data_IF_655050326240
#
_entry.id   IF_655050326240
#
_cell.length_a   1.000
_cell.length_b   1.000
_cell.length_c   1.000
_cell.angle_alpha   90.00
_cell.angle_beta   90.00
_cell.angle_gamma   90.00
#
_symmetry.space_group_name_H-M   'P 1'
#
loop_
_entity.id
_entity.type
_entity.pdbx_description
1 polymer ?
#
# COMPACT_ATOMS: atom_id res chain seq x y z
N UNK A 1 18.18 32.15 8.48
CA UNK A 1 19.03 30.13 7.89
C UNK A 1 17.70 29.41 7.56
N UNK A 2 17.61 29.08 6.45
CA UNK A 2 17.01 27.85 5.88
C UNK A 2 17.40 26.82 6.92
N UNK A 3 16.50 26.00 7.92
CA UNK A 3 16.35 25.09 9.11
C UNK A 3 15.75 23.93 7.62
N UNK A 4 16.64 22.60 7.86
CA UNK A 4 16.08 21.54 7.12
C UNK A 4 14.52 21.49 7.95
N UNK A 5 13.56 20.50 6.95
CA UNK A 5 12.33 20.48 7.36
C UNK A 5 12.41 19.75 8.73
N UNK A 6 13.15 18.56 8.81
CA UNK A 6 13.24 17.96 9.80
C UNK A 6 13.53 18.31 11.48
N UNK A 7 14.50 19.55 11.24
CA UNK A 7 14.56 20.35 12.49
C UNK A 7 13.10 21.12 13.27
N UNK A 8 12.75 22.12 11.99
CA UNK A 8 11.47 22.39 12.08
C UNK A 8 10.47 21.49 12.68
N UNK A 9 9.92 20.28 12.33
CA UNK A 9 9.18 18.92 12.93
C UNK A 9 9.87 18.70 14.37
N UNK A 10 11.07 18.59 14.26
CA UNK A 10 11.35 17.89 16.01
C UNK A 10 11.18 18.80 16.58
N UNK A 11 11.41 20.86 16.33
CA UNK A 11 11.57 21.44 17.35
C UNK A 11 9.60 22.18 17.47
N UNK A 12 9.28 21.78 16.73
CA UNK A 12 7.23 21.64 16.83
C UNK A 12 7.26 20.78 17.99
N UNK A 13 7.48 19.63 17.57
CA UNK A 13 7.02 18.12 18.19
C UNK A 13 7.56 18.44 20.07
N UNK A 14 8.70 18.96 20.38
CA UNK A 14 9.44 18.59 21.62
C UNK A 14 8.47 18.75 22.79
N UNK A 15 7.55 19.75 22.55
CA UNK A 15 6.65 20.06 23.44
C UNK A 15 5.10 20.23 23.43
N UNK A 16 4.58 19.47 22.41
CA UNK A 16 3.34 19.23 21.80
C UNK A 16 2.87 18.07 22.52
N UNK A 17 1.57 18.44 22.44
CA UNK A 17 0.43 17.61 23.49
C UNK A 17 -0.59 16.24 21.95
N UNK A 18 -0.12 16.88 21.13
CA UNK A 18 -0.90 16.30 19.67
C UNK A 18 -0.15 16.21 18.87
N UNK A 19 0.08 15.27 17.99
CA UNK A 19 0.64 14.65 16.61
C UNK A 19 -0.46 14.47 15.67
N UNK A 20 -0.81 14.56 14.37
CA UNK A 20 -1.31 14.30 13.01
C UNK A 20 -0.38 14.10 12.18
N UNK A 21 -0.18 12.73 12.19
CA UNK A 21 0.62 12.58 10.32
C UNK A 21 -0.40 12.36 9.27
N UNK A 22 -0.02 12.67 8.05
CA UNK A 22 -0.82 12.04 6.89
C UNK A 22 0.60 12.43 5.86
N UNK A 23 0.56 11.14 5.38
CA UNK A 23 1.65 10.93 4.30
C UNK A 23 1.43 9.90 3.31
N UNK A 24 1.96 9.43 2.90
CA UNK A 24 1.41 8.18 1.59
C UNK A 24 2.96 7.30 1.95
N UNK A 25 4.26 8.14 2.39
CA UNK A 25 5.53 7.20 2.20
C UNK A 25 5.88 7.27 4.08
N UNK A 26 6.29 7.13 4.85
CA UNK A 26 6.35 6.83 5.86
C UNK A 26 7.91 5.89 6.13
N UNK A 27 8.44 6.36 6.68
CA UNK A 27 9.96 5.76 7.38
C UNK A 27 9.84 5.24 8.77
N UNK A 28 10.18 4.20 9.11
CA UNK A 28 10.18 3.71 10.75
C UNK A 28 11.20 4.50 11.15
N UNK A 29 12.38 4.81 10.76
CA UNK A 29 13.59 5.48 11.70
C UNK A 29 13.36 7.15 11.41
N UNK A 30 12.56 7.50 10.19
CA UNK A 30 11.96 9.06 10.76
C UNK A 30 11.08 9.07 11.38
N UNK A 31 10.07 8.20 11.36
CA UNK A 31 8.87 8.26 12.14
C UNK A 31 9.27 7.90 13.91
N UNK A 32 10.50 7.02 14.20
CA UNK A 32 10.80 7.00 15.42
C UNK A 32 11.66 8.16 16.02
N UNK A 33 12.39 9.08 15.18
CA UNK A 33 13.25 10.25 15.69
C UNK A 33 12.16 11.29 15.69
N UNK A 34 10.86 11.14 15.35
CA UNK A 34 9.93 12.22 15.57
C UNK A 34 8.95 11.54 17.16
N UNK A 35 8.88 10.12 17.18
CA UNK A 35 8.49 9.86 18.51
C UNK A 35 8.96 9.99 19.84
N UNK A 36 10.39 10.00 19.77
CA UNK A 36 11.97 10.66 20.61
C UNK A 36 11.47 11.65 21.52
N UNK A 37 11.17 13.08 20.44
CA UNK A 37 11.22 13.91 20.76
C UNK A 37 9.78 14.05 21.43
N UNK A 38 8.65 13.35 20.78
CA UNK A 38 7.28 13.76 21.33
C UNK A 38 7.20 13.59 22.88
N UNK A 39 6.34 14.29 23.36
CA UNK A 39 6.07 14.04 24.93
C UNK A 39 5.11 12.75 25.14
N UNK A 40 4.89 11.77 26.30
CA UNK A 40 4.86 10.29 26.31
C UNK A 40 3.19 10.43 26.53
N UNK A 41 3.06 11.41 26.81
CA UNK A 41 1.18 11.42 26.96
C UNK A 41 0.81 12.51 25.85
N UNK A 42 1.40 12.48 24.84
CA UNK A 42 0.97 13.30 23.48
C UNK A 42 -0.02 12.49 22.70
N UNK A 43 -1.32 13.03 22.07
CA UNK A 43 -2.10 12.23 21.50
C UNK A 43 -1.59 11.92 19.89
N UNK A 44 -1.66 10.86 19.05
CA UNK A 44 -1.26 10.52 17.93
C UNK A 44 -2.00 9.75 17.28
N UNK A 45 -1.91 10.47 15.94
CA UNK A 45 -2.92 9.48 14.76
C UNK A 45 -1.58 9.93 13.49
N UNK A 46 -1.45 9.03 12.79
CA UNK A 46 -1.04 8.40 11.74
C UNK A 46 -2.01 7.95 10.42
N UNK A 47 -2.05 8.71 9.67
CA UNK A 47 -2.40 8.35 8.12
C UNK A 47 -1.34 8.04 7.15
N UNK A 48 -1.82 6.91 6.80
CA UNK A 48 -0.78 6.32 5.57
C UNK A 48 -1.48 5.97 4.62
N UNK A 49 -1.26 5.86 3.37
CA UNK A 49 -1.46 4.92 2.50
C UNK A 49 -0.38 4.10 1.84
N UNK A 50 -0.78 2.49 2.22
CA UNK A 50 0.26 1.36 1.62
C UNK A 50 -0.61 0.92 0.53
N UNK A 51 0.77 0.71 -0.45
CA UNK A 51 -0.01 -0.22 -1.76
C UNK A 51 1.05 -1.35 -1.55
N UNK A 52 0.89 -3.04 -2.20
CA UNK A 52 1.94 -3.41 -2.17
C UNK A 52 2.91 -3.15 -2.79
N UNK A 53 2.53 -2.62 -3.93
CA UNK A 53 3.85 -1.42 -4.25
C UNK A 53 4.98 -1.10 -3.52
N UNK A 54 4.53 -0.13 -2.50
CA UNK A 54 5.15 0.66 -1.88
C UNK A 54 5.65 0.24 -0.73
N UNK A 55 4.99 -1.23 -0.23
CA UNK A 55 5.74 -2.00 0.78
C UNK A 55 6.94 -2.72 -0.01
N UNK A 56 6.52 -3.23 -1.35
CA UNK A 56 7.64 -4.38 -2.21
C UNK A 56 8.76 -3.44 -2.43
N UNK A 57 8.72 -1.58 -2.62
CA UNK A 57 10.21 -1.46 -3.08
C UNK A 57 10.65 -0.88 -1.55
N UNK A 58 10.17 -0.87 -0.27
CA UNK A 58 10.37 -0.14 0.49
C UNK A 58 10.27 1.10 0.60
N UNK A 59 9.09 2.37 -0.25
CA UNK A 59 9.34 3.26 -0.04
C UNK A 59 8.51 3.71 1.39
N UNK A 60 7.82 2.71 2.05
CA UNK A 60 6.88 2.69 3.12
C UNK A 60 7.91 1.23 3.88
N UNK A 61 7.48 1.51 5.71
CA UNK A 61 8.13 0.54 6.38
C UNK A 61 7.11 0.09 7.04
N UNK A 62 6.36 -1.10 6.90
CA UNK A 62 5.15 -2.23 8.02
C UNK A 62 5.38 -1.75 9.07
N UNK A 63 6.81 -1.35 9.51
CA UNK A 63 7.65 -1.62 11.00
C UNK A 63 6.25 -0.24 11.89
N UNK A 64 6.20 1.16 10.88
CA UNK A 64 5.83 1.93 11.25
C UNK A 64 4.50 1.91 12.16
N UNK A 65 3.38 0.93 11.86
CA UNK A 65 2.35 0.83 12.50
C UNK A 65 2.38 0.33 13.97
N UNK A 66 3.74 -0.59 14.14
CA UNK A 66 3.93 -1.13 15.60
C UNK A 66 4.46 0.31 16.03
N UNK A 67 5.19 1.16 15.62
CA UNK A 67 5.75 1.96 16.34
C UNK A 67 4.48 3.21 17.27
N UNK A 68 3.68 3.37 16.35
CA UNK A 68 2.43 4.32 16.57
C UNK A 68 1.29 3.44 17.83
N UNK A 69 1.29 2.24 17.29
CA UNK A 69 0.25 1.63 18.63
C UNK A 69 1.46 1.47 19.50
N UNK A 70 2.67 1.02 19.79
CA UNK A 70 3.52 1.25 21.02
C UNK A 70 3.64 2.50 21.86
N UNK A 71 3.49 3.53 20.96
CA UNK A 71 3.12 4.83 21.24
C UNK A 71 1.93 5.18 22.24
N UNK A 72 0.72 4.20 21.99
CA UNK A 72 -0.54 4.02 22.30
C UNK A 72 -1.23 5.64 21.12
N UNK A 73 -1.06 5.27 19.97
CA UNK A 73 -1.65 6.20 18.92
C UNK A 73 -2.82 4.93 18.12
N UNK A 74 -2.81 5.71 17.27
CA UNK A 74 -4.10 5.45 16.13
C UNK A 74 -3.34 5.22 14.89
N UNK A 75 -3.34 4.35 14.13
CA UNK A 75 -2.52 3.81 12.90
C UNK A 75 -3.88 3.50 11.57
N UNK A 76 -4.13 4.32 10.84
CA UNK A 76 -4.84 4.24 9.60
C UNK A 76 -4.29 3.80 8.36
N UNK A 77 -4.84 3.59 7.35
CA UNK A 77 -4.59 3.45 5.96
C UNK A 77 -5.87 4.19 4.74
N UNK A 78 -5.52 5.05 4.30
CA UNK A 78 -6.10 5.91 3.52
C UNK A 78 -6.08 5.54 2.02
N UNK A 79 -6.93 5.26 1.04
CA UNK A 79 -6.48 4.68 -0.52
C UNK A 79 -6.11 5.68 -1.51
N UNK A 80 -5.92 6.81 -1.35
CA UNK A 80 -6.12 8.14 -2.18
C UNK A 80 -5.52 8.90 -1.56
N UNK A 81 -4.66 8.91 -0.40
CA UNK A 81 -3.67 9.47 0.19
C UNK A 81 -2.72 9.81 -0.37
N UNK A 82 -2.20 11.29 -0.71
CA UNK A 82 -1.24 11.58 -1.50
C UNK A 82 -0.48 13.35 -0.77
N UNK A 83 -1.34 13.80 0.14
CA UNK A 83 -0.85 15.12 0.92
C UNK A 83 0.27 14.46 1.35
N UNK A 84 1.48 15.87 2.48
CA UNK A 84 2.12 15.43 3.28
C UNK A 84 1.35 16.97 3.97
N UNK A 85 0.67 16.10 5.15
CA UNK A 85 0.28 17.12 6.16
C UNK A 85 0.54 16.30 7.44
N UNK A 86 1.30 17.39 8.61
CA UNK A 86 1.62 17.50 9.19
C UNK A 86 1.03 17.95 10.31
N UNK A 87 -0.13 18.04 11.52
CA UNK A 87 -0.80 18.97 12.76
C UNK A 87 0.17 18.76 14.18
N UNK A 88 0.79 19.57 14.82
CA UNK A 88 1.41 19.23 15.50
C UNK A 88 0.73 20.59 16.60
N UNK A 89 -0.34 20.28 17.46
CA UNK A 89 -1.21 20.97 18.06
C UNK A 89 -2.01 21.85 17.30
N UNK A 90 -1.52 23.25 17.48
CA UNK A 90 -2.48 24.34 16.30
C UNK A 90 -1.47 24.38 15.08
N UNK A 91 -0.02 24.50 15.07
CA UNK A 91 0.52 23.74 14.41
C UNK A 91 0.10 22.93 12.91
N UNK A 92 0.60 24.00 11.44
CA UNK A 92 0.11 22.89 10.46
C UNK A 92 0.79 23.13 9.34
N UNK A 93 1.63 22.34 9.47
CA UNK A 93 2.89 21.93 8.40
C UNK A 93 2.32 21.01 6.67
N UNK A 94 2.44 21.96 5.79
CA UNK A 94 2.21 21.00 4.29
C UNK A 94 3.11 21.54 3.57
N UNK A 95 3.39 20.38 2.17
CA UNK A 95 4.21 20.47 1.46
C UNK A 95 4.43 19.20 0.42
N UNK A 96 5.94 19.16 0.35
CA UNK A 96 5.88 17.42 -0.63
C UNK A 96 6.73 16.78 0.44
N UNK A 97 7.70 16.88 1.36
CA UNK A 97 7.89 16.11 1.80
C UNK A 97 7.47 14.80 2.74
N UNK A 98 7.77 13.73 2.94
CA UNK A 98 7.28 12.78 2.88
C UNK A 98 7.95 12.13 4.22
N UNK A 99 7.44 11.71 4.98
CA UNK A 99 8.22 11.14 6.66
C UNK A 99 9.21 10.58 6.09
N UNK A 100 9.96 10.33 5.83
CA UNK A 100 11.21 10.02 5.41
C UNK A 100 12.86 10.71 5.40
N UNK A 101 13.78 10.13 6.16
CA UNK A 101 15.16 10.63 6.09
C UNK A 101 15.46 11.73 4.93
N UNK A 102 15.41 10.93 4.01
CA UNK A 102 15.76 11.44 2.88
C UNK A 102 14.86 13.12 2.45
N UNK A 103 13.55 12.89 3.12
CA UNK A 103 12.82 14.04 2.52
C UNK A 103 13.37 15.00 3.57
N UNK A 104 13.06 14.55 5.06
CA UNK A 104 13.40 15.42 6.19
C UNK A 104 14.73 16.38 6.38
N UNK A 105 15.56 15.66 5.31
CA UNK A 105 17.10 16.54 5.67
C UNK A 105 17.48 15.83 6.95
N UNK A 106 17.62 14.55 6.95
CA UNK A 106 18.71 13.64 7.93
C UNK A 106 19.34 12.80 7.40
N UNK A 107 18.85 12.27 5.89
CA UNK A 107 20.06 11.06 5.25
C UNK A 107 21.29 12.32 4.99
N UNK A 108 22.18 11.30 4.16
CA UNK A 108 23.29 11.83 4.00
C UNK A 108 23.34 12.76 2.42
N UNK A 109 22.46 12.40 1.51
CA UNK A 109 22.02 12.97 0.32
C UNK A 109 20.75 13.28 0.90
N UNK A 110 19.95 14.68 1.07
CA UNK A 110 18.44 14.54 1.47
C UNK A 110 18.29 15.12 0.02
N UNK A 111 16.75 14.90 -0.16
CA UNK A 111 16.03 15.06 -1.32
C UNK A 111 15.45 16.83 -1.25
N UNK A 112 16.19 17.33 -2.49
CA UNK A 112 15.05 18.98 -2.67
C UNK A 112 14.17 18.87 -1.97
N UNK A 113 13.53 19.00 -1.04
CA UNK A 113 11.46 19.33 -0.43
C UNK A 113 11.19 20.59 -0.02
N UNK A 114 10.09 20.97 0.15
CA UNK A 114 9.69 21.97 0.39
C UNK A 114 8.60 21.67 1.92
N UNK A 115 8.76 22.00 2.95
CA UNK A 115 7.60 22.13 4.07
C UNK A 115 7.68 23.46 4.96
N UNK A 116 6.17 24.01 4.72
CA UNK A 116 5.36 25.03 5.19
C UNK A 116 4.91 24.99 6.05
N UNK A 117 4.66 26.02 6.99
CA UNK A 117 3.67 26.35 7.94
C UNK A 117 2.80 26.61 7.01
N UNK A 118 1.47 26.07 7.23
CA UNK A 118 0.02 27.07 6.54
C UNK A 118 -0.33 27.74 6.92
N UNK A 119 -0.56 29.03 5.89
CA UNK A 119 -1.24 30.38 6.35
C UNK A 119 -2.62 30.20 7.39
N UNK A 120 -3.09 31.49 7.89
CA UNK A 120 -4.24 31.66 8.29
C UNK A 120 -5.61 31.32 7.45
N UNK A 121 -5.33 31.05 6.08
CA UNK A 121 -6.95 30.83 5.62
C UNK A 121 -6.87 29.24 5.65
N UNK A 122 -5.50 28.40 5.96
CA UNK A 122 -5.95 26.63 5.98
C UNK A 122 -6.62 26.16 7.02
N UNK A 123 -7.81 25.37 6.44
CA UNK A 123 -8.76 25.34 7.50
C UNK A 123 -8.53 23.74 7.78
N UNK A 124 -7.62 23.27 8.57
CA UNK A 124 -7.11 22.46 8.69
C UNK A 124 -8.03 21.01 9.51
N UNK A 125 -8.97 21.68 9.85
CA UNK A 125 -10.21 20.93 10.86
C UNK A 125 -10.88 20.26 9.58
N UNK A 126 -11.01 21.12 8.53
CA UNK A 126 -12.02 20.58 7.37
C UNK A 126 -10.96 19.22 6.63
N UNK A 127 -9.73 20.05 6.36
CA UNK A 127 -8.93 18.72 6.04
C UNK A 127 -8.85 17.81 6.81
N UNK A 128 -8.91 17.72 7.77
CA UNK A 128 -8.98 16.08 8.61
C UNK A 128 -10.40 15.87 8.66
N UNK A 129 -11.41 16.09 8.40
CA UNK A 129 -12.13 15.28 8.49
C UNK A 129 -12.25 14.97 7.21
N UNK A 130 -11.99 15.72 6.07
CA UNK A 130 -12.31 15.20 4.69
C UNK A 130 -11.13 13.99 4.80
N UNK A 131 -9.84 13.64 5.14
CA UNK A 131 -8.93 12.83 5.64
C UNK A 131 -9.54 11.83 6.20
N UNK A 132 -10.58 12.03 6.90
CA UNK A 132 -11.17 10.49 7.47
C UNK A 132 -12.19 10.00 7.33
N UNK A 133 -13.26 10.70 6.51
CA UNK A 133 -13.61 10.13 5.33
C UNK A 133 -13.61 8.77 5.03
N UNK A 134 -12.71 8.19 4.70
CA UNK A 134 -12.09 7.11 3.97
C UNK A 134 -10.97 6.48 4.64
N UNK A 135 -10.40 6.92 4.94
CA UNK A 135 -9.21 6.50 6.36
C UNK A 135 -10.15 5.18 7.43
N UNK A 136 -9.51 3.86 7.30
CA UNK A 136 -9.84 2.76 7.86
C UNK A 136 -9.15 2.37 8.85
N UNK A 137 -9.14 1.95 9.93
CA UNK A 137 -8.54 0.88 10.84
C UNK A 137 -7.73 -0.61 9.88
N UNK A 138 -6.51 -1.26 10.29
CA UNK A 138 -5.62 -2.09 9.41
C UNK A 138 -6.43 -3.12 10.63
N UNK A 139 -6.98 -4.39 9.79
CA UNK A 139 -6.74 -5.57 10.82
C UNK A 139 -5.53 -5.96 11.50
N UNK A 140 -5.29 -7.27 12.33
CA UNK A 140 -4.43 -7.78 12.58
C UNK A 140 -3.99 -9.16 11.39
N UNK A 141 -4.90 -9.29 10.55
CA UNK A 141 -4.63 -10.45 9.54
C UNK A 141 -3.78 -9.58 7.83
N UNK A 142 -4.43 -8.30 7.81
CA UNK A 142 -3.89 -7.47 6.57
C UNK A 142 -2.83 -7.12 7.24
N UNK A 143 -2.44 -6.94 8.53
CA UNK A 143 -1.30 -6.38 8.37
C UNK A 143 -0.17 -7.21 8.67
N UNK A 144 -0.59 -8.68 9.12
CA UNK A 144 0.25 -10.24 9.15
C UNK A 144 0.71 -10.32 6.91
N UNK A 145 -0.08 -10.12 6.13
CA UNK A 145 -0.16 -9.96 4.65
C UNK A 145 0.93 -8.94 4.79
N UNK A 146 0.51 -7.59 4.81
CA UNK A 146 1.74 -6.42 4.46
C UNK A 146 3.27 -6.95 4.79
N UNK A 147 2.96 -7.44 6.15
CA UNK A 147 4.71 -7.98 6.85
C UNK A 147 5.57 -8.94 6.08
N UNK A 148 4.26 -9.91 5.36
CA UNK A 148 4.63 -10.85 4.20
C UNK A 148 5.46 -10.11 3.21
N UNK A 149 4.70 -9.28 2.44
CA UNK A 149 4.92 -8.02 1.03
C UNK A 149 6.42 -7.93 1.77
N UNK A 150 6.49 -6.95 2.64
CA UNK A 150 7.60 -6.55 3.25
C UNK A 150 8.69 -7.39 3.15
N UNK A 151 8.91 -8.74 3.51
CA UNK A 151 10.40 -9.50 3.95
C UNK A 151 10.45 -10.24 2.27
N UNK A 152 9.48 -10.10 1.68
CA UNK A 152 9.97 -10.88 0.29
C UNK A 152 10.89 -9.49 -0.66
N UNK A 153 10.33 -8.37 -0.29
CA UNK A 153 10.89 -6.74 -0.73
C UNK A 153 12.52 -6.82 -0.78
N UNK A 154 12.82 -7.18 0.40
CA UNK A 154 14.53 -6.80 1.19
C UNK A 154 15.44 -7.87 0.37
N UNK A 155 14.73 -9.25 0.06
CA UNK A 155 15.10 -10.08 -0.51
C UNK A 155 15.24 -10.16 -2.51
N UNK A 156 14.82 -8.87 -2.75
CA UNK A 156 14.61 -8.87 -4.40
C UNK A 156 15.23 -8.04 -5.25
N UNK A 157 15.34 -6.63 -4.35
CA UNK A 157 15.85 -5.52 -4.96
C UNK A 157 16.98 -4.88 -4.26
N UNK A 158 18.14 -4.96 -4.98
CA UNK A 158 19.39 -3.89 -4.72
C UNK A 158 19.17 -3.03 -5.55
N UNK A 159 17.95 -2.20 -6.55
CA UNK A 159 18.24 -1.13 -6.93
C UNK A 159 17.02 -0.36 -7.43
N UNK A 160 17.20 0.56 -6.59
CA UNK A 160 15.63 1.59 -6.34
C UNK A 160 15.47 2.04 -8.05
N UNK A 161 16.35 1.63 -9.13
CA UNK A 161 16.01 2.43 -9.92
C UNK A 161 15.53 1.59 -11.01
N UNK A 162 15.02 0.07 -10.67
CA UNK A 162 14.23 -0.65 -11.55
C UNK A 162 12.86 -0.74 -10.95
N UNK A 163 12.02 -0.13 -9.88
CA UNK A 163 11.12 -0.53 -9.14
C UNK A 163 9.75 -0.30 -10.53
N UNK A 164 8.97 -1.88 -10.34
CA UNK A 164 8.73 -2.05 -11.81
C UNK A 164 7.33 -1.12 -11.53
N UNK A 165 6.66 -0.46 -12.63
CA UNK A 165 5.54 0.06 -13.01
C UNK A 165 4.37 -0.77 -12.79
N UNK A 166 3.60 -1.26 -11.34
CA UNK A 166 2.76 -1.52 -11.40
C UNK A 166 1.53 -2.08 -11.96
N UNK A 167 1.41 -3.00 -12.71
CA UNK A 167 -0.01 -2.66 -13.38
C UNK A 167 -1.35 -2.27 -12.96
N UNK A 168 -1.44 -1.20 -12.37
CA UNK A 168 -2.96 -1.01 -11.95
C UNK A 168 -3.99 -1.23 -12.63
N UNK A 169 -3.89 -1.85 -14.14
CA UNK A 169 -4.87 -2.24 -14.95
C UNK A 169 -5.07 -3.53 -15.09
N UNK A 170 -3.88 -4.33 -14.50
CA UNK A 170 -3.72 -5.62 -14.95
C UNK A 170 -5.24 -6.56 -14.56
N UNK A 171 -5.45 -7.49 -14.98
CA UNK A 171 -6.32 -8.72 -14.70
C UNK A 171 -5.72 -9.82 -14.80
N UNK A 172 -5.23 -11.24 -14.48
CA UNK A 172 -5.58 -12.24 -14.72
C UNK A 172 -6.08 -12.74 -16.25
N UNK A 173 -4.75 -13.16 -16.56
CA UNK A 173 -5.29 -13.74 -18.37
C UNK A 173 -5.17 -15.25 -18.03
N UNK A 174 -4.89 -15.58 -17.13
CA UNK A 174 -4.74 -17.39 -17.12
C UNK A 174 -6.05 -17.85 -15.60
N UNK A 175 -6.90 -18.71 -16.02
CA UNK A 175 -7.88 -19.18 -14.99
C UNK A 175 -7.43 -19.68 -14.44
N UNK A 176 -6.76 -20.35 -14.21
CA UNK A 176 -5.82 -20.99 -12.90
C UNK A 176 -4.32 -20.56 -12.87
N UNK A 177 -4.64 -20.28 -11.59
CA UNK A 177 -3.00 -19.80 -10.98
C UNK A 177 -2.11 -20.70 -10.59
N UNK A 178 -2.37 -21.80 -10.72
CA UNK A 178 -1.41 -23.04 -10.69
C UNK A 178 -0.49 -23.02 -11.99
N UNK A 179 -1.47 -22.37 -13.45
CA UNK A 179 -0.60 -22.13 -14.94
C UNK A 179 0.48 -21.15 -14.44
N UNK A 180 0.03 -20.22 -13.57
CA UNK A 180 1.25 -19.19 -13.36
C UNK A 180 2.46 -19.53 -12.64
N UNK A 181 2.35 -20.57 -11.62
CA UNK A 181 3.38 -21.26 -11.42
C UNK A 181 4.06 -21.77 -12.18
N UNK A 182 3.51 -22.95 -12.71
CA UNK A 182 4.26 -23.79 -13.19
C UNK A 182 4.88 -23.23 -14.91
N UNK A 183 4.16 -21.95 -15.10
CA UNK A 183 5.08 -21.06 -16.55
C UNK A 183 6.34 -20.52 -15.44
N UNK A 184 6.46 -19.95 -14.23
CA UNK A 184 7.42 -19.74 -13.38
C UNK A 184 7.94 -20.58 -13.70
N UNK A 185 8.15 -21.54 -12.98
CA UNK A 185 9.40 -22.75 -12.91
C UNK A 185 9.32 -23.05 -13.97
N UNK A 186 9.48 -22.81 -15.03
CA UNK A 186 9.73 -23.57 -16.39
C UNK A 186 9.39 -24.50 -17.13
N UNK A 187 7.93 -25.30 -16.07
CA UNK A 187 7.15 -26.12 -16.27
C UNK A 187 5.61 -26.08 -17.07
N UNK A 188 5.65 -24.98 -18.23
CA UNK A 188 4.94 -24.98 -18.83
C UNK A 188 4.51 -26.02 -20.24
N UNK A 189 5.00 -26.38 -20.22
CA UNK A 189 4.76 -27.70 -21.22
C UNK A 189 3.82 -28.83 -20.23
N UNK A 190 3.61 -28.84 -19.04
CA UNK A 190 2.63 -29.45 -18.47
C UNK A 190 1.26 -28.70 -18.76
N UNK A 191 1.28 -27.74 -19.10
CA UNK A 191 0.00 -27.36 -19.64
C UNK A 191 -0.56 -27.41 -20.40
N UNK A 192 -1.81 -28.01 -21.12
CA UNK A 192 -2.34 -29.03 -21.94
C UNK A 192 -2.70 -28.18 -23.27
N UNK A 193 -3.30 -26.50 -22.46
CA UNK A 193 -3.83 -25.92 -23.46
C UNK A 193 -2.53 -24.83 -24.27
N UNK A 194 -2.18 -24.01 -25.24
CA UNK A 194 -1.35 -23.10 -25.68
C UNK A 194 -1.99 -22.01 -25.37
N UNK A 195 -3.32 -21.70 -25.15
CA UNK A 195 -4.11 -20.15 -25.02
C UNK A 195 -3.67 -20.05 -23.76
N UNK A 196 -3.72 -21.34 -22.40
CA UNK A 196 -3.12 -21.04 -21.44
C UNK A 196 -2.29 -21.07 -20.90
N UNK A 197 -1.35 -21.70 -22.28
CA UNK A 197 0.61 -21.03 -21.63
C UNK A 197 0.65 -19.77 -21.95
N UNK A 198 -0.07 -19.24 -23.25
CA UNK A 198 0.24 -18.00 -23.51
C UNK A 198 0.38 -16.97 -22.28
N UNK A 199 -1.22 -17.32 -21.98
CA UNK A 199 -2.07 -16.82 -20.58
C UNK A 199 -0.96 -16.35 -19.54
N UNK A 200 -0.52 -17.40 -18.91
CA UNK A 200 0.00 -16.93 -17.80
C UNK A 200 1.48 -16.59 -18.10
N UNK A 201 1.93 -16.66 -19.19
CA UNK A 201 3.13 -16.40 -19.69
C UNK A 201 3.34 -14.66 -19.85
N UNK A 202 1.74 -14.30 -20.66
CA UNK A 202 1.11 -12.63 -20.33
C UNK A 202 1.59 -12.32 -19.19
N UNK A 203 0.76 -13.23 -17.97
CA UNK A 203 0.69 -12.54 -16.99
C UNK A 203 2.23 -12.03 -15.69
N UNK A 204 3.03 -13.06 -16.38
CA UNK A 204 4.47 -13.31 -15.59
C UNK A 204 4.59 -11.77 -16.11
N UNK A 205 4.75 -11.49 -17.34
CA UNK A 205 5.38 -10.45 -17.94
C UNK A 205 4.59 -9.22 -17.33
N UNK A 206 2.94 -9.02 -17.26
CA UNK A 206 2.41 -7.94 -16.53
C UNK A 206 2.71 -7.91 -15.63
N UNK A 207 3.06 -8.64 -14.19
CA UNK A 207 3.76 -9.15 -13.37
C UNK A 207 4.95 -8.37 -12.60
N UNK A 208 5.62 -7.95 -13.99
CA UNK A 208 7.09 -8.52 -14.05
C UNK A 208 7.68 -9.13 -12.69
N UNK A 209 7.61 -10.37 -12.33
CA UNK A 209 8.01 -11.30 -11.99
C UNK A 209 9.08 -11.27 -11.70
N UNK A 210 9.85 -11.46 -10.58
CA UNK A 210 11.54 -11.58 -10.75
C UNK A 210 11.82 -12.91 -10.86
N UNK A 211 12.94 -13.33 -11.72
CA UNK A 211 13.29 -14.54 -11.88
C UNK A 211 13.98 -15.14 -10.52
N UNK A 212 13.75 -16.17 -9.87
CA UNK A 212 14.65 -17.16 -9.13
C UNK A 212 14.19 -17.14 -7.52
N UNK A 213 12.71 -16.58 -7.77
CA UNK A 213 11.59 -16.63 -6.49
C UNK A 213 11.88 -18.04 -5.88
N UNK A 214 11.62 -18.27 -4.41
CA UNK A 214 11.30 -19.31 -3.99
C UNK A 214 9.74 -19.49 -3.70
N UNK A 215 8.73 -20.74 -3.56
CA UNK A 215 7.46 -20.71 -3.75
C UNK A 215 6.69 -19.47 -3.09
N UNK A 216 7.25 -19.25 -1.84
CA UNK A 216 6.59 -18.62 -0.85
C UNK A 216 6.46 -17.36 -1.74
N UNK A 217 8.07 -17.01 -1.78
CA UNK A 217 8.06 -15.30 -2.28
C UNK A 217 7.49 -15.17 -3.47
N UNK A 218 7.42 -16.09 -4.44
CA UNK A 218 6.53 -16.33 -5.88
C UNK A 218 4.82 -15.80 -5.49
N UNK A 219 4.27 -16.93 -4.66
CA UNK A 219 3.17 -16.62 -4.10
C UNK A 219 2.99 -15.12 -3.68
N UNK A 220 3.57 -14.59 -2.52
CA UNK A 220 3.66 -13.28 -1.59
C UNK A 220 3.84 -12.52 -2.86
N UNK A 221 4.65 -12.33 -4.38
CA UNK A 221 4.69 -11.22 -4.74
C UNK A 221 3.39 -10.97 -6.01
N UNK A 222 2.95 -12.73 -6.56
CA UNK A 222 1.58 -12.76 -7.32
C UNK A 222 0.33 -12.19 -6.25
N UNK A 223 0.54 -12.27 -5.44
CA UNK A 223 -0.71 -12.21 -4.22
C UNK A 223 -0.52 -10.15 -3.97
N UNK A 224 0.30 -10.23 -4.04
CA UNK A 224 0.82 -8.36 -3.77
C UNK A 224 0.26 -7.52 -5.10
N UNK A 225 0.50 -8.30 -6.16
CA UNK A 225 0.76 -7.35 -7.39
C UNK A 225 -1.32 -7.52 -7.61
N UNK A 226 -2.02 -8.33 -7.29
CA UNK A 226 -3.23 -8.95 -7.05
C UNK A 226 -4.04 -7.92 -6.30
N UNK A 227 -3.67 -7.96 -5.14
CA UNK A 227 -4.76 -6.70 -4.38
C UNK A 227 -4.13 -5.26 -4.76
N UNK A 228 -3.06 -5.46 -5.38
CA UNK A 228 -2.56 -3.86 -5.79
C UNK A 228 -3.77 -3.60 -6.71
N UNK A 229 -4.16 -3.85 -7.21
CA UNK A 229 -5.07 -3.82 -8.48
C UNK A 229 -6.61 -3.35 -8.01
N UNK A 230 -6.91 -1.84 -8.26
CA UNK A 230 -8.70 -1.26 -8.33
C UNK A 230 -9.55 -2.32 -8.31
N UNK A 231 -9.16 -3.59 -9.39
CA UNK A 231 -10.25 -4.46 -9.52
C UNK A 231 -10.25 -5.34 -9.11
N UNK A 232 -9.39 -5.74 -8.31
CA UNK A 232 -9.79 -6.98 -7.12
C UNK A 232 -10.18 -6.23 -5.68
N UNK A 233 -9.79 -5.01 -5.03
CA UNK A 233 -10.35 -4.74 -4.48
C UNK A 233 -11.97 -4.36 -4.55
N UNK A 234 -12.43 -3.78 -5.48
CA UNK A 234 -13.45 -4.08 -5.78
C UNK A 234 -14.62 -5.64 -5.77
N UNK A 235 -13.86 -6.51 -5.84
CA UNK A 235 -13.94 -8.07 -5.79
C UNK A 235 -14.28 -8.40 -4.75
N UNK A 236 -13.45 -8.03 -3.82
CA UNK A 236 -13.22 -8.11 -2.21
C UNK A 236 -14.47 -7.82 -1.71
N UNK A 237 -14.64 -6.20 -1.91
CA UNK A 237 -15.73 -5.39 -1.86
C UNK A 237 -17.55 -5.89 -2.08
N UNK A 238 -17.50 -6.68 -2.71
CA UNK A 238 -18.40 -7.17 -3.89
C UNK A 238 -18.81 -8.62 -3.42
N UNK A 239 -17.72 -9.29 -3.04
CA UNK A 239 -18.07 -10.88 -2.65
C UNK A 239 -18.39 -11.17 -1.58
N UNK A 240 -18.52 -10.18 -0.42
CA UNK A 240 -19.67 -10.17 0.43
C UNK A 240 -21.57 -9.65 0.47
N UNK A 241 -21.58 -9.26 -1.11
CA UNK A 241 -22.91 -9.33 -1.30
C UNK A 241 -24.21 -10.01 -1.18
N UNK A 242 -24.90 -10.31 -1.11
CA UNK A 242 -26.10 -11.19 -0.95
C UNK A 242 -26.46 -11.51 -2.43
N UNK A 243 -26.64 -10.85 -3.01
CA UNK A 243 -26.83 -10.55 -4.11
C UNK A 243 -25.48 -10.53 -5.47
N UNK A 244 -25.02 -11.51 -5.81
CA UNK A 244 -24.43 -12.13 -6.65
C UNK A 244 -24.26 -11.09 -8.56
N UNK A 245 -25.49 -11.44 -8.77
CA UNK A 245 -26.04 -10.57 -9.80
C UNK A 245 -25.74 -9.22 -9.91
N UNK A 246 -25.59 -8.14 -8.69
CA UNK A 246 -25.69 -6.89 -8.71
C UNK A 246 -24.01 -6.38 -8.63
N UNK A 247 -23.35 -7.54 -7.98
CA UNK A 247 -21.87 -7.38 -7.75
C UNK A 247 -21.49 -7.32 -9.31
N UNK A 248 -21.71 -8.41 -10.18
CA UNK A 248 -21.48 -8.80 -11.68
C UNK A 248 -21.83 -7.21 -12.46
N UNK A 249 -23.07 -7.07 -12.61
CA UNK A 249 -23.26 -5.17 -12.92
C UNK A 249 -22.61 -4.12 -12.33
N UNK A 250 -21.78 -4.19 -11.33
CA UNK A 250 -21.51 -2.99 -10.28
C UNK A 250 -20.05 -2.53 -11.03
N UNK A 251 -19.69 -4.21 -11.30
CA UNK A 251 -18.15 -4.65 -11.92
C UNK A 251 -18.16 -4.35 -13.14
N UNK A 252 -18.90 -4.28 -13.93
CA UNK A 252 -19.05 -4.46 -15.22
C UNK A 252 -19.34 -2.63 -16.03
N UNK A 253 -20.10 -1.78 -15.02
CA UNK A 253 -20.37 -0.46 -14.82
C UNK A 253 -19.10 0.51 -14.51
N UNK A 254 -18.47 0.26 -13.44
CA UNK A 254 -17.13 0.69 -13.18
C UNK A 254 -16.22 0.51 -14.04
N UNK A 255 -15.50 -0.75 -14.82
CA UNK A 255 -14.74 -0.41 -15.28
C UNK A 255 -15.00 -0.82 -17.42
N UNK A 256 -16.40 -0.44 -17.29
CA UNK A 256 -16.61 -0.49 -18.46
C UNK A 256 -16.26 -1.63 -19.52
N UNK A 257 -17.26 -2.89 -18.73
CA UNK A 257 -16.76 -4.25 -19.50
C UNK A 257 -18.66 -4.68 -19.57
N UNK A 258 -18.81 -5.59 -20.62
CA UNK A 258 -19.84 -6.60 -20.71
C UNK A 258 -19.99 -7.24 -19.22
N UNK A 259 -21.37 -7.87 -18.86
CA UNK A 259 -21.86 -8.54 -17.76
C UNK A 259 -20.89 -9.83 -18.17
N UNK A 260 -20.52 -10.25 -19.07
CA UNK A 260 -20.11 -11.72 -18.93
C UNK A 260 -18.38 -11.62 -18.65
N UNK A 261 -17.67 -10.41 -19.31
CA UNK A 261 -16.65 -10.30 -18.90
C UNK A 261 -16.16 -9.81 -17.68
N UNK A 262 -16.82 -8.99 -17.24
CA UNK A 262 -17.12 -8.76 -15.35
C UNK A 262 -17.30 -9.93 -14.56
N UNK A 263 -18.29 -10.86 -14.95
CA UNK A 263 -18.54 -12.12 -14.16
C UNK A 263 -16.56 -12.93 -14.35
N UNK A 264 -16.85 -13.42 -15.20
CA UNK A 264 -15.26 -14.02 -16.02
C UNK A 264 -14.00 -13.70 -14.93
N UNK A 265 -13.99 -12.44 -15.17
CA UNK A 265 -12.99 -11.91 -14.07
C UNK A 265 -12.91 -11.73 -12.99
N UNK A 266 -14.06 -11.26 -12.54
CA UNK A 266 -14.34 -11.77 -10.65
C UNK A 266 -14.04 -13.22 -10.35
N UNK A 267 -14.85 -14.45 -11.46
CA UNK A 267 -14.43 -15.59 -11.06
C UNK A 267 -12.92 -15.78 -10.81
N UNK A 268 -12.08 -15.38 -12.23
CA UNK A 268 -10.83 -15.84 -12.22
C UNK A 268 -10.23 -14.89 -10.88
N UNK A 269 -10.35 -14.02 -10.43
CA UNK A 269 -9.82 -13.20 -9.77
C UNK A 269 -9.75 -13.76 -7.85
N UNK A 270 -11.11 -14.35 -8.09
CA UNK A 270 -11.67 -15.11 -6.66
C UNK A 270 -10.45 -16.09 -6.83
N UNK A 271 -10.85 -17.30 -7.79
CA UNK A 271 -9.94 -18.67 -7.95
C UNK A 271 -8.46 -17.84 -7.50
N UNK A 272 -7.72 -16.76 -7.76
CA UNK A 272 -6.50 -16.79 -7.80
C UNK A 272 -5.95 -15.86 -6.04
N UNK A 273 -7.03 -15.41 -5.88
CA UNK A 273 -7.22 -15.58 -4.01
C UNK A 273 -6.98 -16.54 -3.48
N UNK A 274 -8.54 -17.88 -3.54
CA UNK A 274 -8.07 -18.92 -3.02
C UNK A 274 -6.47 -20.10 -3.00
N UNK A 275 -6.12 -19.42 -4.50
CA UNK A 275 -4.81 -20.01 -4.25
C UNK A 275 -3.86 -19.52 -3.92
N UNK A 276 -3.79 -18.22 -3.69
CA UNK A 276 -2.16 -17.62 -3.49
C UNK A 276 -2.55 -16.76 -2.13
N UNK A 277 -3.73 -16.80 -1.52
CA UNK A 277 -4.05 -15.89 -0.38
C UNK A 277 -5.51 -16.45 0.18
N UNK A 278 -5.61 -17.79 0.89
CA UNK A 278 -6.83 -18.45 1.18
C UNK A 278 -7.46 -17.96 2.42
N UNK A 279 -6.55 -17.41 3.49
CA UNK A 279 -7.06 -16.62 4.73
C UNK A 279 -7.82 -15.64 4.32
N UNK A 280 -7.41 -14.67 3.28
CA UNK A 280 -8.58 -13.59 2.73
C UNK A 280 -9.63 -13.79 2.70
N UNK A 281 -10.20 -15.14 2.30
CA UNK A 281 -11.61 -15.31 1.85
C UNK A 281 -12.61 -15.84 3.08
N UNK A 282 -12.05 -16.61 3.96
CA UNK A 282 -12.43 -16.91 5.16
C UNK A 282 -12.89 -15.70 6.59
N UNK A 283 -12.49 -15.12 6.07
CA UNK A 283 -12.54 -13.31 6.76
C UNK A 283 -13.80 -12.66 6.51
N UNK A 284 -14.62 -12.51 5.56
CA UNK A 284 -15.51 -11.57 5.01
C UNK A 284 -17.14 -12.34 5.62
#
# INVERSE_FOLDING_TARGET
>A
MWSNAGNLMTCLCANAHSLVIAAPYIKADALSRILTTLSADASLMCVTKWTPRDIAVGASDVECRNLVLDFGGSFRLHPSLHAKYYRIDDVTLIGSANLTSSALGWSKIPNLEILCRAGDDFDSPAFQRELLKDARELSESEFLLWKTIAKVAINTVADDRLAPNFPYTWRPATRDPKHLELSYHGRADLIASTDEQSAAQSDLRDLMMPSGLADVEFRNWATTCLLATPFTNSVLRLSGTTDVSDAHRSLAHTYDLSVTVARRDMETVQNWLAFLAPDLLLGS
#
